data_IF_932623887365
#
_entry.id   IF_932623887365
#
_cell.length_a   1.000
_cell.length_b   1.000
_cell.length_c   1.000
_cell.angle_alpha   90.00
_cell.angle_beta   90.00
_cell.angle_gamma   90.00
#
_symmetry.space_group_name_H-M   'P 1'
#
loop_
_entity.id
_entity.type
_entity.pdbx_description
1 polymer ?
#
# COMPACT_ATOMS: atom_id res chain seq x y z
N UNK A 1 21.18 -73.25 19.71
CA UNK A 1 21.69 -71.93 19.39
C UNK A 1 20.41 -70.85 19.58
N UNK A 2 21.33 -69.88 20.63
CA UNK A 2 20.46 -68.98 21.11
C UNK A 2 21.32 -67.64 20.40
N UNK A 3 21.04 -67.16 19.19
CA UNK A 3 21.33 -65.90 18.39
C UNK A 3 21.95 -65.17 19.43
N UNK A 4 23.18 -63.92 19.67
CA UNK A 4 23.04 -62.98 20.03
C UNK A 4 23.40 -61.97 19.05
N UNK A 5 22.96 -61.15 19.40
CA UNK A 5 22.93 -59.33 18.84
C UNK A 5 22.42 -59.03 17.68
N UNK A 6 21.03 -58.45 17.97
CA UNK A 6 21.13 -57.71 16.23
C UNK A 6 20.42 -56.23 17.26
N UNK A 7 21.10 -55.12 17.43
CA UNK A 7 20.49 -54.39 18.84
C UNK A 7 21.60 -52.83 18.36
N UNK A 8 22.67 -53.25 17.69
CA UNK A 8 24.01 -51.88 17.70
C UNK A 8 23.00 -51.02 16.38
N UNK A 9 22.21 -51.60 15.55
CA UNK A 9 22.04 -50.90 14.36
C UNK A 9 20.58 -49.97 14.98
N UNK A 10 19.35 -50.86 15.88
CA UNK A 10 18.28 -49.87 16.44
C UNK A 10 18.71 -48.44 17.53
N UNK A 11 19.62 -49.14 18.03
CA UNK A 11 20.01 -48.17 18.67
C UNK A 11 21.36 -46.68 18.28
N UNK A 12 21.81 -47.29 17.14
CA UNK A 12 22.12 -46.32 16.57
C UNK A 12 21.06 -45.19 15.82
N UNK A 13 20.06 -45.45 15.09
CA UNK A 13 18.98 -45.48 14.80
C UNK A 13 18.02 -44.53 15.59
N UNK A 14 18.02 -45.01 16.86
CA UNK A 14 17.53 -44.06 17.33
C UNK A 14 18.02 -43.19 18.06
N UNK A 15 19.56 -42.79 18.35
CA UNK A 15 20.18 -41.76 18.87
C UNK A 15 20.73 -40.92 17.49
N UNK A 16 20.67 -41.38 16.37
CA UNK A 16 21.72 -40.48 15.39
C UNK A 16 20.97 -39.76 14.85
N UNK A 17 19.21 -40.26 14.45
CA UNK A 17 18.59 -39.54 13.60
C UNK A 17 17.55 -38.33 14.65
N UNK A 18 17.58 -38.22 16.00
CA UNK A 18 17.12 -37.05 16.61
C UNK A 18 17.96 -36.03 16.69
N UNK A 19 19.32 -36.69 16.87
CA UNK A 19 20.37 -35.90 16.87
C UNK A 19 20.43 -34.82 15.65
N UNK A 20 20.35 -35.43 14.66
CA UNK A 20 20.72 -35.03 13.04
C UNK A 20 19.54 -34.01 12.65
N UNK A 21 18.14 -34.90 13.36
CA UNK A 21 17.23 -33.60 12.99
C UNK A 21 17.21 -32.62 14.03
N UNK A 22 17.35 -32.33 15.33
CA UNK A 22 18.34 -31.37 16.12
C UNK A 22 18.95 -30.29 15.43
N UNK A 23 20.43 -30.78 14.78
CA UNK A 23 20.95 -30.17 14.15
C UNK A 23 20.73 -29.71 13.00
N UNK A 24 19.76 -30.31 12.32
CA UNK A 24 19.08 -29.82 10.71
C UNK A 24 18.19 -28.51 11.72
N UNK A 25 17.41 -28.46 12.62
CA UNK A 25 16.49 -27.44 13.15
C UNK A 25 17.44 -26.71 13.87
N UNK A 26 18.53 -26.39 14.32
CA UNK A 26 19.37 -25.41 14.66
C UNK A 26 20.31 -24.93 13.81
N UNK A 27 20.72 -25.35 12.60
CA UNK A 27 21.49 -25.27 11.78
C UNK A 27 20.66 -24.14 10.48
N UNK A 28 19.29 -24.28 10.58
CA UNK A 28 18.32 -23.31 10.16
C UNK A 28 17.57 -22.52 10.20
N UNK A 29 18.49 -22.11 11.93
CA UNK A 29 18.55 -20.78 12.41
C UNK A 29 18.29 -20.03 11.22
N UNK A 30 17.12 -18.88 10.54
CA UNK A 30 17.76 -17.72 9.98
C UNK A 30 19.12 -16.76 10.47
N UNK A 31 20.24 -16.38 10.41
CA UNK A 31 21.38 -15.66 11.08
C UNK A 31 20.33 -13.97 10.28
N UNK A 32 19.66 -13.70 11.73
CA UNK A 32 19.59 -12.33 11.60
C UNK A 32 20.12 -10.92 11.61
N UNK A 33 20.78 -10.95 10.37
CA UNK A 33 21.50 -9.34 10.43
C UNK A 33 21.18 -8.81 11.42
N UNK A 34 22.24 -8.61 12.31
CA UNK A 34 22.35 -7.49 13.01
C UNK A 34 22.08 -6.00 12.25
N UNK A 35 21.21 -4.85 12.61
CA UNK A 35 21.31 -3.54 11.84
C UNK A 35 22.84 -3.14 11.93
N UNK A 36 23.27 -2.77 11.16
CA UNK A 36 24.52 -2.18 10.62
C UNK A 36 24.17 -0.99 11.05
N UNK A 37 25.18 0.01 11.94
CA UNK A 37 24.84 1.16 12.80
C UNK A 37 25.12 2.30 11.42
N UNK A 38 24.17 2.65 11.04
CA UNK A 38 24.56 3.54 9.36
C UNK A 38 24.45 5.26 10.10
N UNK A 39 25.78 5.68 10.60
CA UNK A 39 25.65 7.51 10.41
C UNK A 39 24.85 7.84 9.29
N UNK A 40 24.08 8.39 9.48
CA UNK A 40 23.00 9.81 9.13
C UNK A 40 23.81 10.14 8.01
N UNK A 41 23.71 10.69 6.80
CA UNK A 41 24.34 11.48 6.49
C UNK A 41 23.77 13.27 6.45
N UNK A 42 24.38 14.62 6.69
CA UNK A 42 23.86 15.31 7.17
C UNK A 42 22.56 15.81 6.03
N UNK A 43 21.57 16.17 6.66
CA UNK A 43 20.65 16.85 5.59
C UNK A 43 20.82 17.53 4.68
N UNK A 44 20.61 17.86 3.16
CA UNK A 44 20.57 18.04 1.97
C UNK A 44 19.97 19.74 2.18
N UNK A 45 20.96 20.52 1.97
CA UNK A 45 20.65 22.05 2.38
C UNK A 45 20.18 22.65 1.14
N UNK A 46 20.87 21.80 -0.20
CA UNK A 46 20.11 22.36 -1.50
C UNK A 46 19.79 21.23 -2.49
N UNK A 47 18.58 21.65 -2.96
CA UNK A 47 17.69 20.77 -3.78
C UNK A 47 17.60 21.37 -4.85
N UNK A 48 17.36 20.80 -6.23
CA UNK A 48 17.27 21.21 -7.24
C UNK A 48 15.26 21.24 -7.47
N UNK A 49 14.77 20.77 -5.97
CA UNK A 49 13.48 20.23 -5.89
C UNK A 49 12.38 19.53 -6.75
N UNK A 50 13.56 18.20 -7.36
CA UNK A 50 12.46 17.23 -8.24
C UNK A 50 12.48 16.16 -7.51
N UNK A 51 13.15 15.54 -6.98
CA UNK A 51 13.57 14.59 -5.90
C UNK A 51 12.29 14.17 -4.88
N UNK A 52 11.59 13.19 -5.31
CA UNK A 52 10.60 12.51 -4.65
C UNK A 52 10.80 10.93 -3.93
N UNK A 53 9.77 10.56 -2.62
CA UNK A 53 9.37 9.67 -2.38
C UNK A 53 8.13 8.95 -2.44
N UNK A 54 7.68 7.98 -2.43
CA UNK A 54 6.57 7.64 -2.36
C UNK A 54 6.14 6.98 -1.05
N UNK A 55 5.00 7.31 -0.64
CA UNK A 55 4.69 6.65 0.81
C UNK A 55 5.26 7.44 2.59
N UNK A 56 5.90 8.24 1.79
CA UNK A 56 7.16 8.94 3.26
C UNK A 56 6.20 9.45 4.48
N UNK A 57 4.53 9.50 4.45
CA UNK A 57 4.13 10.28 5.40
C UNK A 57 3.25 9.09 6.50
N UNK A 58 4.07 7.82 6.45
CA UNK A 58 3.13 6.87 7.70
C UNK A 58 4.08 7.37 9.08
N UNK A 59 3.29 6.59 9.92
CA UNK A 59 3.02 7.11 11.52
C UNK A 59 4.52 6.10 11.70
N UNK A 60 5.32 6.68 12.79
CA UNK A 60 6.31 5.02 13.35
C UNK A 60 6.45 6.01 14.78
N UNK A 61 5.84 5.87 16.30
CA UNK A 61 4.83 5.37 16.20
C UNK A 61 3.86 6.65 16.10
N UNK A 62 2.43 6.16 15.87
CA UNK A 62 1.41 7.68 15.97
C UNK A 62 1.59 8.28 16.93
N UNK A 63 1.34 9.45 16.83
CA UNK A 63 1.14 10.08 16.02
C UNK A 63 1.91 11.17 15.09
N UNK A 64 3.59 10.64 15.19
CA UNK A 64 4.34 11.38 14.65
C UNK A 64 4.61 10.63 13.49
N UNK A 65 4.98 11.48 12.15
CA UNK A 65 5.34 10.69 10.68
C UNK A 65 6.96 10.89 10.43
N UNK A 66 7.59 10.27 11.56
CA UNK A 66 9.05 10.59 11.25
C UNK A 66 9.71 10.52 9.63
N UNK A 67 9.43 9.98 8.52
CA UNK A 67 9.24 9.65 7.57
C UNK A 67 9.70 11.58 6.50
N UNK A 68 8.68 11.97 6.65
CA UNK A 68 8.40 13.22 5.87
C UNK A 68 9.93 13.68 6.12
N UNK A 69 10.18 14.02 7.21
CA UNK A 69 11.71 14.50 7.88
C UNK A 69 13.05 14.07 7.46
N UNK A 70 12.59 12.97 7.44
CA UNK A 70 13.44 11.92 6.90
C UNK A 70 13.98 12.12 5.41
N UNK A 71 12.56 12.06 4.69
CA UNK A 71 12.92 11.72 2.83
C UNK A 71 12.82 14.18 2.65
N UNK A 72 12.54 14.68 3.62
CA UNK A 72 13.49 16.19 3.41
C UNK A 72 14.81 16.45 3.46
N UNK A 73 15.51 15.40 4.53
CA UNK A 73 16.66 15.56 5.05
C UNK A 73 17.41 14.99 3.77
N UNK A 74 16.89 13.94 3.07
CA UNK A 74 17.34 13.25 2.13
C UNK A 74 17.31 13.97 0.76
N UNK A 75 16.42 15.07 0.40
CA UNK A 75 16.86 15.43 -0.60
C UNK A 75 15.37 15.95 -1.49
N UNK A 76 13.94 14.92 -0.80
CA UNK A 76 12.95 15.07 -1.24
C UNK A 76 12.39 15.82 -1.16
N UNK A 77 11.33 16.40 -2.54
CA UNK A 77 10.43 18.01 -2.15
C UNK A 77 9.00 17.09 -2.52
N UNK A 78 8.59 16.29 -2.80
CA UNK A 78 7.63 15.17 -3.09
C UNK A 78 7.78 14.19 -2.50
N UNK A 79 5.63 13.88 -2.33
CA UNK A 79 5.20 12.26 -1.43
C UNK A 79 4.68 12.33 -2.73
N UNK A 80 4.55 10.73 -3.29
CA UNK A 80 3.24 10.19 -3.98
C UNK A 80 2.64 9.15 -3.16
N UNK A 81 1.51 9.60 -3.27
CA UNK A 81 0.72 8.44 -2.76
C UNK A 81 -1.18 8.07 -3.30
N UNK A 82 -1.84 7.14 -3.22
CA UNK A 82 -3.20 7.41 -3.60
C UNK A 82 -4.15 7.94 -2.44
N UNK A 83 -4.80 8.60 -2.98
CA UNK A 83 -6.38 9.07 -2.89
C UNK A 83 -7.16 7.68 -3.08
N UNK A 84 -7.59 6.52 -2.28
CA UNK A 84 -8.43 5.71 -2.74
C UNK A 84 -9.75 5.73 -2.59
N UNK A 85 -10.56 6.00 -3.63
CA UNK A 85 -11.85 6.05 -3.78
C UNK A 85 -12.92 5.01 -2.77
N UNK A 86 -12.65 3.74 -2.73
CA UNK A 86 -13.60 3.00 -1.40
C UNK A 86 -12.99 3.00 -0.20
N UNK A 87 -12.02 3.94 -0.13
CA UNK A 87 -11.66 4.26 1.69
C UNK A 87 -12.87 5.65 1.58
N UNK A 88 -12.50 6.55 0.78
CA UNK A 88 -13.53 8.43 0.82
C UNK A 88 -14.79 7.64 0.72
N UNK A 89 -14.89 6.95 -0.29
CA UNK A 89 -16.60 6.83 -0.71
C UNK A 89 -17.30 5.36 -0.17
N UNK A 90 -16.99 4.66 0.40
CA UNK A 90 -17.38 2.94 1.17
C UNK A 90 -18.65 2.99 0.49
N UNK A 91 -19.63 4.17 0.34
CA UNK A 91 -21.31 3.72 -0.49
C UNK A 91 -21.61 5.02 -1.21
N UNK A 92 -22.09 4.61 -2.31
CA UNK A 92 -22.86 5.75 -3.41
C UNK A 92 -23.32 7.16 -2.43
N UNK A 93 -22.44 8.42 -2.87
CA UNK A 93 -22.71 9.28 -1.96
C UNK A 93 -22.72 9.50 -0.72
N UNK A 94 -22.21 8.70 0.19
CA UNK A 94 -21.95 8.71 1.05
C UNK A 94 -20.11 8.62 1.85
N UNK A 95 -19.62 9.41 1.62
CA UNK A 95 -18.13 10.12 1.91
C UNK A 95 -17.96 9.78 3.59
N UNK A 96 -17.01 9.22 3.63
CA UNK A 96 -16.25 8.72 4.93
C UNK A 96 -15.46 9.80 5.79
N UNK A 97 -16.04 10.93 6.70
CA UNK A 97 -15.66 12.00 7.16
C UNK A 97 -14.11 11.55 7.94
N UNK A 98 -14.40 10.22 8.66
CA UNK A 98 -13.20 9.80 9.61
C UNK A 98 -11.58 9.70 8.49
N UNK A 99 -11.82 9.09 7.16
CA UNK A 99 -11.46 9.09 6.17
C UNK A 99 -10.32 10.54 5.65
N UNK A 100 -11.87 11.25 5.25
CA UNK A 100 -11.24 12.63 4.82
C UNK A 100 -10.30 13.11 5.23
N UNK A 101 -10.74 13.40 6.87
CA UNK A 101 -10.14 14.13 7.87
C UNK A 101 -8.43 13.27 7.97
N UNK A 102 -8.41 12.32 8.14
CA UNK A 102 -6.76 12.08 7.76
C UNK A 102 -6.09 11.95 6.63
N UNK A 103 -6.62 12.52 5.00
CA UNK A 103 -6.68 12.91 4.07
C UNK A 103 -6.20 14.36 4.52
N UNK A 104 -6.97 15.47 4.97
CA UNK A 104 -6.76 16.56 4.88
C UNK A 104 -5.44 16.73 5.94
N UNK A 105 -5.42 15.96 7.19
CA UNK A 105 -4.04 16.01 7.92
C UNK A 105 -2.83 15.71 7.36
N UNK A 106 -3.47 14.70 6.92
CA UNK A 106 -1.92 14.32 5.65
C UNK A 106 -1.26 15.06 4.58
N UNK A 107 -2.54 16.06 3.76
CA UNK A 107 -2.16 17.15 3.15
C UNK A 107 -1.60 18.38 3.60
N UNK A 108 -2.09 18.77 5.16
CA UNK A 108 -1.94 19.71 5.83
C UNK A 108 -0.13 19.01 6.22
N UNK A 109 -0.04 18.06 6.88
CA UNK A 109 1.50 17.59 7.41
C UNK A 109 2.55 17.77 6.34
N UNK A 110 2.46 17.19 5.30
CA UNK A 110 3.37 17.28 3.66
C UNK A 110 3.29 18.65 3.54
N UNK A 111 2.39 19.75 3.40
CA UNK A 111 2.57 20.87 3.26
C UNK A 111 3.40 21.93 4.04
N UNK A 112 2.97 21.64 5.20
CA UNK A 112 4.41 22.82 6.69
C UNK A 112 5.14 22.05 6.53
N UNK A 113 5.38 20.59 6.11
CA UNK A 113 6.98 20.29 5.89
C UNK A 113 7.88 20.47 5.02
N UNK A 114 6.86 21.53 3.82
CA UNK A 114 7.58 21.97 2.88
C UNK A 114 7.69 21.36 1.28
N UNK A 115 6.90 19.60 1.13
CA UNK A 115 6.58 19.05 0.40
C UNK A 115 5.69 19.39 -0.25
N UNK A 116 5.66 19.10 -2.20
CA UNK A 116 5.00 18.86 -3.38
C UNK A 116 3.80 17.43 -2.52
N UNK A 117 2.82 17.29 -3.79
CA UNK A 117 2.36 16.25 -3.29
C UNK A 117 1.88 15.64 -5.01
N UNK A 118 2.13 14.31 -5.08
CA UNK A 118 1.49 13.94 -6.51
C UNK A 118 0.64 12.74 -6.19
N UNK A 119 -0.84 12.98 -6.49
CA UNK A 119 -1.97 12.52 -6.08
C UNK A 119 -2.51 11.47 -7.43
N UNK A 120 -2.76 9.96 -6.78
CA UNK A 120 -3.05 8.90 -7.18
C UNK A 120 -4.42 8.78 -7.17
N UNK A 121 -5.17 9.20 -8.36
CA UNK A 121 -6.66 8.82 -8.23
C UNK A 121 -6.79 7.27 -8.35
N UNK A 122 -7.18 6.46 -7.33
CA UNK A 122 -7.12 5.03 -7.37
C UNK A 122 -8.50 4.49 -7.08
N UNK A 123 -8.81 3.33 -7.72
CA UNK A 123 -9.33 2.19 -7.19
C UNK A 123 -10.71 2.43 -7.66
N UNK A 124 -11.70 1.33 -8.23
CA UNK A 124 -13.08 1.57 -8.04
C UNK A 124 -14.04 0.67 -6.70
N UNK A 125 -14.95 1.69 -6.21
CA UNK A 125 -16.18 1.09 -5.17
C UNK A 125 -16.37 -0.07 -5.75
N UNK A 126 -16.49 -1.32 -4.63
CA UNK A 126 -17.41 -2.63 -5.17
C UNK A 126 -18.79 -1.78 -5.68
N UNK A 127 -19.33 -1.51 -5.42
CA UNK A 127 -20.73 -0.28 -5.49
C UNK A 127 -20.78 0.46 -7.05
N UNK A 128 -19.78 0.76 -7.74
CA UNK A 128 -19.71 1.63 -8.86
C UNK A 128 -18.66 0.84 -9.58
N UNK A 129 -18.10 -0.82 -9.19
CA UNK A 129 -17.56 -1.73 -10.47
C UNK A 129 -18.38 -2.04 -11.20
N UNK A 130 -17.87 -2.31 -12.61
CA UNK A 130 -18.42 -2.78 -13.28
C UNK A 130 -18.31 -4.85 -13.64
N UNK A 131 -17.26 -5.18 -12.63
CA UNK A 131 -16.92 -6.90 -12.86
C UNK A 131 -15.87 -6.66 -11.24
N UNK A 132 -15.47 -8.08 -11.46
CA UNK A 132 -14.37 -8.86 -10.45
C UNK A 132 -14.91 -8.98 -9.06
N UNK A 133 -14.51 -9.72 -8.29
CA UNK A 133 -14.77 -10.47 -6.88
C UNK A 133 -14.60 -9.05 -6.14
N UNK A 134 -15.96 -8.29 -5.67
CA UNK A 134 -15.49 -7.84 -4.78
C UNK A 134 -15.73 -8.36 -3.09
N UNK A 135 -15.73 -7.06 -2.08
CA UNK A 135 -15.81 -7.54 -0.87
C UNK A 135 -13.92 -8.00 0.09
N UNK A 136 -13.39 -7.31 -1.13
CA UNK A 136 -11.94 -7.30 -0.43
C UNK A 136 -12.10 -5.48 0.07
N UNK A 137 -11.13 -6.08 1.58
CA UNK A 137 -10.98 -4.87 2.03
C UNK A 137 -9.71 -4.16 1.53
N UNK A 138 -9.41 -2.20 1.70
CA UNK A 138 -8.50 -2.43 1.20
C UNK A 138 -7.31 -2.17 2.67
N UNK A 139 -6.64 -2.48 2.90
CA UNK A 139 -5.85 -2.15 4.41
C UNK A 139 -5.91 -0.24 5.10
N UNK A 140 -6.04 -0.28 6.10
CA UNK A 140 -6.07 1.20 6.49
C UNK A 140 -4.86 2.16 5.73
N UNK A 141 -5.13 3.20 5.43
CA UNK A 141 -4.62 4.30 5.14
C UNK A 141 -3.00 4.54 5.21
N UNK A 142 -3.52 4.87 7.51
CA UNK A 142 -2.56 5.25 7.75
C UNK A 142 -1.16 3.88 8.55
N UNK A 143 -1.88 2.65 8.31
CA UNK A 143 -0.98 1.69 8.43
C UNK A 143 0.02 1.58 7.79
N UNK A 144 1.73 1.20 7.97
CA UNK A 144 1.96 0.22 7.65
C UNK A 144 1.78 -1.37 7.11
N UNK A 145 2.16 -1.28 5.48
CA UNK A 145 2.05 -2.62 4.89
C UNK A 145 3.12 -3.88 6.22
N UNK A 146 2.50 -4.66 6.21
CA UNK A 146 3.62 -5.77 6.93
C UNK A 146 4.92 -6.31 6.51
N UNK A 147 6.10 -6.12 7.03
CA UNK A 147 7.37 -6.74 6.68
C UNK A 147 8.02 -5.54 5.67
N UNK A 148 7.52 -4.12 6.28
CA UNK A 148 8.61 -2.89 5.67
C UNK A 148 9.81 -2.77 6.46
N UNK A 149 10.66 -2.96 7.54
CA UNK A 149 11.47 -3.04 7.87
C UNK A 149 12.20 -3.97 7.68
N UNK A 150 11.70 -5.27 7.41
CA UNK A 150 12.76 -6.25 7.32
C UNK A 150 12.53 -7.26 5.45
N UNK A 151 13.32 -8.22 5.47
CA UNK A 151 12.86 -9.00 4.43
C UNK A 151 12.42 -10.45 5.22
N UNK A 152 11.10 -10.34 5.58
CA UNK A 152 10.14 -10.56 5.75
C UNK A 152 9.88 -11.64 4.36
N UNK A 153 9.59 -13.30 4.57
CA UNK A 153 9.08 -13.64 3.69
C UNK A 153 7.57 -12.98 3.27
N UNK A 154 7.40 -12.41 2.57
CA UNK A 154 6.16 -12.16 1.91
C UNK A 154 5.92 -13.35 1.06
N UNK A 155 4.76 -14.10 1.50
CA UNK A 155 4.12 -14.76 1.47
C UNK A 155 3.25 -14.32 0.52
N UNK A 156 3.92 -14.33 -1.25
CA UNK A 156 3.94 -14.30 -2.21
C UNK A 156 2.31 -14.83 -2.96
N UNK A 157 1.84 -15.81 -1.80
CA UNK A 157 1.03 -16.74 -2.83
C UNK A 157 -0.33 -16.17 -2.16
N UNK A 158 -0.21 -14.75 -2.24
CA UNK A 158 -1.73 -14.10 -2.11
C UNK A 158 -1.53 -13.64 -3.31
N UNK A 159 -1.94 -14.40 -4.99
CA UNK A 159 -2.20 -13.35 -6.19
C UNK A 159 -2.54 -11.90 -5.87
N UNK A 160 -1.83 -11.36 -6.40
CA UNK A 160 -2.79 -10.03 -6.60
C UNK A 160 -4.17 -10.49 -7.41
N UNK A 161 -5.05 -10.14 -6.94
CA UNK A 161 -6.41 -10.51 -7.50
C UNK A 161 -6.88 -9.77 -8.10
N UNK A 162 -7.27 -9.90 -9.19
CA UNK A 162 -8.65 -9.29 -9.97
C UNK A 162 -9.58 -8.95 -9.08
N UNK A 163 -9.96 -7.75 -8.91
CA UNK A 163 -11.59 -7.47 -7.89
C UNK A 163 -11.75 -6.41 -8.83
N UNK A 164 -12.73 -5.94 -8.02
CA UNK A 164 -14.15 -4.89 -7.81
C UNK A 164 -13.17 -3.54 -8.48
N UNK A 165 -12.14 -3.67 -7.83
CA UNK A 165 -11.04 -2.18 -7.39
C UNK A 165 -10.67 -2.06 -8.78
N UNK A 166 -10.12 -3.19 -9.59
CA UNK A 166 -9.63 -3.11 -10.56
C UNK A 166 -10.49 -2.54 -12.07
N UNK A 167 -11.88 -2.90 -11.91
CA UNK A 167 -12.72 -2.83 -12.55
C UNK A 167 -12.81 -1.78 -13.43
N UNK A 168 -12.95 -1.15 -14.54
CA UNK A 168 -13.85 0.38 -14.95
C UNK A 168 -15.22 0.61 -13.94
N UNK A 169 -15.07 1.77 -13.74
CA UNK A 169 -16.63 2.18 -12.49
C UNK A 169 -17.54 2.73 -14.21
N UNK A 170 -19.08 2.10 -13.51
CA UNK A 170 -19.62 2.39 -14.50
C UNK A 170 -20.12 4.01 -14.41
N UNK A 171 -20.50 4.05 -16.10
CA UNK A 171 -20.60 5.37 -16.86
C UNK A 171 -19.27 6.87 -17.05
N UNK A 172 -18.12 5.36 -16.88
CA UNK A 172 -16.64 5.94 -17.34
C UNK A 172 -16.46 6.65 -18.33
N UNK A 173 -17.04 6.37 -19.42
CA UNK A 173 -17.59 6.74 -20.94
C UNK A 173 -18.35 7.86 -20.84
N UNK A 174 -19.78 8.12 -20.01
CA UNK A 174 -20.50 9.65 -20.41
C UNK A 174 -19.65 10.97 -19.57
N UNK A 175 -20.93 11.76 -20.38
CA UNK A 175 -19.59 13.40 -19.27
C UNK A 175 -19.31 13.20 -18.46
N UNK A 176 -18.03 13.81 -18.05
CA UNK A 176 -17.58 13.60 -16.71
C UNK A 176 -18.39 14.43 -15.40
N UNK A 177 -19.25 15.33 -16.15
CA UNK A 177 -20.00 16.09 -14.80
C UNK A 177 -21.58 15.62 -15.33
N UNK A 178 -22.02 14.41 -15.62
CA UNK A 178 -23.10 13.85 -15.46
C UNK A 178 -23.03 13.12 -14.61
N UNK A 179 -24.00 13.86 -13.35
CA UNK A 179 -23.92 12.90 -12.14
C UNK A 179 -25.05 12.86 -11.92
N UNK A 180 -26.29 13.04 -12.55
CA UNK A 180 -27.62 12.82 -12.72
C UNK A 180 -27.65 11.63 -13.69
N UNK A 181 -29.67 11.38 -13.80
CA UNK A 181 -29.73 10.65 -14.92
C UNK A 181 -31.11 11.82 -15.41
N UNK A 182 -31.06 12.68 -15.18
CA UNK A 182 -32.53 13.63 -15.83
C UNK A 182 -32.25 13.82 -17.31
N UNK A 183 -31.27 13.59 -17.93
CA UNK A 183 -31.13 13.51 -19.65
C UNK A 183 -31.21 11.60 -19.87
N UNK A 184 -31.31 10.59 -19.22
CA UNK A 184 -31.45 9.68 -19.42
C UNK A 184 -30.11 8.51 -19.37
N UNK A 185 -29.08 9.49 -19.17
CA UNK A 185 -27.52 8.85 -19.42
C UNK A 185 -27.23 8.35 -18.01
N UNK A 186 -26.57 7.17 -17.93
CA UNK A 186 -25.90 6.71 -17.03
C UNK A 186 -24.78 7.77 -16.13
N UNK A 187 -25.13 7.44 -14.69
CA UNK A 187 -24.37 8.44 -13.83
C UNK A 187 -22.38 8.48 -14.29
N UNK A 188 -22.03 9.51 -14.23
CA UNK A 188 -20.62 9.56 -14.23
C UNK A 188 -19.73 9.20 -12.89
N UNK A 189 -20.02 7.93 -12.20
CA UNK A 189 -19.45 7.92 -10.66
C UNK A 189 -17.45 8.46 -10.86
N UNK A 190 -17.01 8.05 -11.82
CA UNK A 190 -15.75 8.09 -11.71
C UNK A 190 -15.54 9.87 -11.63
N UNK A 191 -16.16 11.14 -12.86
CA UNK A 191 -16.12 12.04 -12.61
C UNK A 191 -16.43 12.64 -11.86
N UNK A 192 -17.12 12.43 -10.65
CA UNK A 192 -17.95 13.33 -9.50
C UNK A 192 -17.02 12.72 -8.48
N UNK A 193 -16.32 11.55 -8.84
CA UNK A 193 -15.08 11.45 -7.58
C UNK A 193 -14.30 12.12 -7.77
N UNK A 194 -13.33 12.16 -8.91
CA UNK A 194 -12.06 13.38 -9.25
C UNK A 194 -12.70 14.67 -8.77
N UNK A 195 -13.96 14.81 -9.49
CA UNK A 195 -14.51 16.50 -9.11
C UNK A 195 -14.46 16.65 -7.77
N UNK A 196 -15.07 15.97 -6.36
CA UNK A 196 -14.96 16.00 -5.18
C UNK A 196 -13.52 15.65 -4.47
N UNK A 197 -12.68 14.83 -5.15
CA UNK A 197 -10.90 15.22 -4.29
C UNK A 197 -10.34 16.09 -5.05
N UNK A 198 -10.55 16.40 -6.27
CA UNK A 198 -9.68 17.79 -6.79
C UNK A 198 -10.44 19.09 -6.58
N UNK A 199 -11.20 19.18 -5.99
CA UNK A 199 -11.78 20.93 -5.75
C UNK A 199 -11.04 20.79 -3.94
N UNK A 200 -11.19 19.60 -3.30
CA UNK A 200 -11.10 19.79 -1.99
C UNK A 200 -9.72 19.54 -1.73
N UNK A 201 -8.57 19.32 -2.89
CA UNK A 201 -6.88 18.94 -2.56
C UNK A 201 -6.36 19.76 -3.48
N UNK A 202 -7.05 20.26 -4.61
CA UNK A 202 -6.42 20.26 -5.95
C UNK A 202 -5.58 21.69 -5.82
N UNK A 203 -5.98 22.75 -4.34
CA UNK A 203 -5.19 24.07 -4.24
C UNK A 203 -3.43 23.33 -3.50
N UNK A 204 -3.73 22.04 -3.14
CA UNK A 204 -2.59 21.64 -2.11
C UNK A 204 -1.63 20.60 -2.92
N UNK A 205 -2.51 19.83 -3.58
CA UNK A 205 -2.14 18.60 -4.30
C UNK A 205 -1.46 19.24 -6.00
N UNK A 206 -0.34 19.20 -6.30
CA UNK A 206 0.43 19.88 -7.53
C UNK A 206 0.10 18.79 -9.08
N UNK A 207 0.39 17.65 -8.54
CA UNK A 207 0.15 16.61 -9.86
C UNK A 207 -1.04 15.57 -9.54
N UNK A 208 -1.37 15.19 -10.51
CA UNK A 208 -2.38 14.08 -10.59
C UNK A 208 -1.95 12.92 -11.16
N UNK A 209 -2.26 12.10 -11.07
CA UNK A 209 -1.74 11.11 -11.87
C UNK A 209 -3.06 10.26 -11.89
N UNK A 210 -3.40 9.93 -13.17
CA UNK A 210 -4.82 9.20 -13.42
C UNK A 210 -4.71 7.77 -13.99
N UNK A 211 -4.80 6.83 -12.89
CA UNK A 211 -4.74 5.63 -12.81
C UNK A 211 -3.46 5.71 -12.40
N UNK A 212 -2.83 4.40 -11.41
CA UNK A 212 -1.70 3.08 -11.35
C UNK A 212 -1.84 2.14 -12.21
N UNK A 213 -0.46 1.76 -12.49
CA UNK A 213 0.12 1.02 -13.07
C UNK A 213 -1.05 0.16 -13.99
N UNK A 214 -1.66 1.22 -15.31
CA UNK A 214 -2.64 -0.04 -15.61
C UNK A 214 -2.39 -0.60 -16.29
N UNK A 215 -1.19 -1.33 -16.93
CA UNK A 215 -0.68 -2.15 -17.49
C UNK A 215 -0.58 -3.90 -16.69
N UNK A 216 -1.21 -3.67 -15.72
CA UNK A 216 -1.76 -4.82 -14.65
C UNK A 216 -2.98 -5.04 -14.26
N UNK A 217 -3.38 -5.87 -14.63
CA UNK A 217 -4.43 -6.38 -13.91
C UNK A 217 -5.32 -6.58 -12.53
N UNK A 218 -4.37 -6.46 -12.14
CA UNK A 218 -4.75 -5.81 -10.48
C UNK A 218 -5.07 -4.50 -10.17
N UNK A 219 -4.71 -3.43 -11.11
CA UNK A 219 -4.98 -2.00 -10.82
C UNK A 219 -6.15 -1.55 -11.99
N UNK A 220 -5.91 -2.49 -12.92
CA UNK A 220 -6.84 -2.07 -14.08
C UNK A 220 -7.24 -3.06 -15.32
N UNK A 221 -8.11 -3.71 -15.39
CA UNK A 221 -8.66 -4.08 -16.32
C UNK A 221 -9.36 -3.85 -17.50
N UNK A 222 -9.62 -2.67 -18.18
CA UNK A 222 -9.99 -2.41 -19.22
C UNK A 222 -10.07 -0.86 -19.73
#
# INVERSE_FOLDING_TARGET
>A
MKRVLKHPIAVMLILVVPLGLAFLLTSALPAIAEPVDVTPLPPVTGTDGRAGASWCFYYDPAPDRPFIQMALDAGSRWDRFDFAWPRLEPSNGNWDGGVLQGYDDLVSDLRDGGMNIVGILLWTPDWAATGGLGGLSLPRFDQRPPGWYAPTFRNSLAPQAISASSSPPRGLYEEWDDWTTDDGDPINYWGRFVYQVVDRYGDRVKHWEMWNEPEWDYFWTG
#
